data_IF_297478540016
#
_entry.id   IF_297478540016
#
_cell.length_a   1.000
_cell.length_b   1.000
_cell.length_c   1.000
_cell.angle_alpha   90.00
_cell.angle_beta   90.00
_cell.angle_gamma   90.00
#
_symmetry.space_group_name_H-M   'P 1'
#
loop_
_entity.id
_entity.type
_entity.pdbx_description
1 polymer ?
#
# COMPACT_ATOMS: atom_id res chain seq x y z
N UNK A 1 20.87 15.64 -13.16
CA UNK A 1 20.20 15.56 -14.16
C UNK A 1 19.05 14.54 -13.89
N UNK A 2 17.87 13.73 -14.93
CA UNK A 2 16.84 12.98 -14.08
C UNK A 2 17.48 12.21 -15.86
N UNK A 3 17.92 10.62 -15.42
CA UNK A 3 18.50 9.58 -16.68
C UNK A 3 17.17 8.92 -16.41
N UNK A 4 16.11 8.55 -17.28
CA UNK A 4 15.03 7.34 -17.71
C UNK A 4 16.44 5.93 -18.25
N UNK A 5 16.55 5.19 -17.34
CA UNK A 5 16.79 3.61 -17.45
C UNK A 5 16.02 3.35 -18.13
N UNK A 6 14.40 2.59 -17.67
CA UNK A 6 14.21 1.67 -17.38
C UNK A 6 12.55 2.47 -18.02
N UNK A 7 11.69 2.01 -18.99
CA UNK A 7 10.31 2.41 -18.59
C UNK A 7 9.74 0.96 -19.31
N UNK A 8 8.35 0.75 -18.74
CA UNK A 8 7.38 0.04 -18.76
C UNK A 8 5.67 0.06 -18.81
N UNK A 9 4.64 -0.79 -19.57
CA UNK A 9 3.28 -0.24 -19.68
C UNK A 9 3.18 -1.13 -17.90
N UNK A 10 2.08 -0.28 -17.18
CA UNK A 10 1.35 -1.22 -16.09
C UNK A 10 -0.40 -0.85 -16.49
N UNK A 11 -0.48 -1.49 -16.80
CA UNK A 11 -1.98 -1.90 -16.97
C UNK A 11 -2.76 -3.20 -15.69
N UNK A 12 -3.53 -2.53 -15.25
CA UNK A 12 -4.11 -3.30 -14.63
C UNK A 12 -4.71 -4.97 -14.96
N UNK A 13 -5.01 -5.65 -14.03
CA UNK A 13 -4.93 -7.34 -14.59
C UNK A 13 -6.68 -7.36 -14.16
N UNK A 14 -7.50 -7.76 -15.35
CA UNK A 14 -8.59 -8.12 -14.64
C UNK A 14 -8.77 -9.98 -14.72
N UNK A 15 -9.18 -10.21 -13.84
CA UNK A 15 -9.62 -11.70 -13.64
C UNK A 15 -10.95 -12.14 -12.93
N UNK A 16 -11.21 -13.06 -12.50
CA UNK A 16 -12.60 -13.57 -12.25
C UNK A 16 -12.65 -12.92 -10.71
N UNK A 17 -12.71 -12.49 -10.26
CA UNK A 17 -12.70 -11.36 -8.61
C UNK A 17 -12.64 -10.30 -9.07
N UNK A 18 -12.19 -9.41 -10.19
CA UNK A 18 -11.82 -8.35 -9.78
C UNK A 18 -10.81 -7.55 -10.97
N UNK A 19 -10.64 -6.62 -10.71
CA UNK A 19 -9.42 -5.60 -11.51
C UNK A 19 -7.97 -6.02 -10.41
N UNK A 20 -6.99 -6.36 -10.75
CA UNK A 20 -5.74 -6.52 -9.92
C UNK A 20 -4.98 -5.85 -10.42
N UNK A 21 -3.75 -5.42 -9.80
CA UNK A 21 -2.24 -4.81 -10.14
C UNK A 21 -1.46 -6.19 -9.81
N UNK A 22 -0.33 -6.21 -10.69
CA UNK A 22 0.26 -7.91 -11.17
C UNK A 22 1.84 -6.93 -10.46
N UNK A 23 1.49 -7.51 -9.03
CA UNK A 23 2.63 -6.76 -8.54
C UNK A 23 3.74 -7.19 -8.44
N UNK A 24 3.86 -8.72 -8.88
CA UNK A 24 5.24 -10.12 -9.23
C UNK A 24 5.70 -9.19 -10.58
N UNK A 25 5.32 -8.94 -11.28
CA UNK A 25 5.68 -8.01 -12.79
C UNK A 25 6.37 -6.37 -12.19
N UNK A 26 5.64 -5.78 -11.86
CA UNK A 26 6.20 -4.82 -11.32
C UNK A 26 7.24 -4.97 -10.59
N UNK A 27 7.37 -6.10 -9.57
CA UNK A 27 8.67 -6.17 -8.58
C UNK A 27 9.82 -6.75 -9.67
N UNK A 28 9.90 -7.65 -10.96
CA UNK A 28 10.49 -7.65 -11.96
C UNK A 28 10.99 -6.76 -12.62
N UNK A 29 10.00 -6.00 -13.33
CA UNK A 29 10.45 -4.57 -14.12
C UNK A 29 11.23 -3.50 -13.07
N UNK A 30 10.75 -3.35 -11.25
CA UNK A 30 11.98 -2.87 -10.74
C UNK A 30 13.56 -3.18 -10.81
N UNK A 31 13.50 -4.78 -10.39
CA UNK A 31 14.63 -5.30 -10.68
C UNK A 31 15.37 -5.28 -12.02
N UNK A 32 14.95 -5.28 -12.98
CA UNK A 32 15.53 -4.76 -14.32
C UNK A 32 15.51 -3.04 -14.11
N UNK A 33 15.21 -2.06 -13.65
CA UNK A 33 15.80 -0.69 -13.98
C UNK A 33 16.75 -0.98 -12.65
N UNK A 34 16.70 -1.52 -11.77
CA UNK A 34 17.84 -1.65 -10.43
C UNK A 34 18.97 -2.58 -11.16
N UNK A 35 19.47 -3.38 -12.23
CA UNK A 35 20.15 -3.90 -13.11
C UNK A 35 21.16 -2.90 -13.68
N UNK A 36 20.33 -2.53 -14.52
CA UNK A 36 20.19 -1.03 -15.46
C UNK A 36 21.20 0.39 -14.83
N UNK A 37 20.80 0.33 -13.63
CA UNK A 37 21.30 1.27 -12.59
C UNK A 37 22.84 0.83 -12.07
N UNK A 38 22.62 -0.76 -12.34
CA UNK A 38 23.99 -1.09 -10.82
C UNK A 38 25.41 -0.68 -11.59
N UNK A 39 25.49 -0.07 -12.94
CA UNK A 39 26.51 0.31 -13.60
C UNK A 39 27.15 1.65 -12.95
N UNK A 40 25.89 2.52 -12.63
CA UNK A 40 26.45 4.24 -12.01
C UNK A 40 26.85 3.82 -10.69
N UNK A 41 26.86 2.44 -9.96
CA UNK A 41 26.82 2.49 -7.92
C UNK A 41 26.08 3.47 -7.86
N UNK A 42 24.39 3.19 -7.84
CA UNK A 42 23.67 4.49 -6.90
C UNK A 42 24.18 3.80 -5.40
N UNK A 43 24.19 4.95 -4.82
CA UNK A 43 23.89 4.82 -3.03
C UNK A 43 22.57 5.22 -2.53
N UNK A 44 21.87 5.19 -2.93
CA UNK A 44 20.62 5.02 -2.49
C UNK A 44 19.46 4.28 -3.67
N UNK A 45 18.50 3.85 -3.23
CA UNK A 45 16.89 3.50 -4.09
C UNK A 45 15.72 3.66 -3.18
N UNK A 46 15.40 3.90 -3.63
CA UNK A 46 13.43 4.54 -3.37
C UNK A 46 12.41 3.98 -4.38
N UNK A 47 11.29 3.55 -4.17
CA UNK A 47 10.07 3.49 -4.76
C UNK A 47 9.28 4.48 -3.99
N UNK A 48 8.46 5.02 -5.51
CA UNK A 48 7.29 6.19 -5.55
C UNK A 48 6.56 5.21 -6.55
N UNK A 49 4.92 5.56 -6.01
CA UNK A 49 3.99 4.30 -6.74
C UNK A 49 2.57 5.55 -7.42
N UNK A 50 1.61 4.98 -6.85
CA UNK A 50 0.55 5.92 -6.41
C UNK A 50 0.23 5.70 -4.83
N UNK A 51 -1.02 6.58 -4.33
CA UNK A 51 -2.00 6.64 -3.09
C UNK A 51 -3.02 5.57 -3.21
N UNK A 52 -3.70 4.88 -2.29
CA UNK A 52 -4.81 4.54 -1.98
C UNK A 52 -4.81 2.91 -2.25
N UNK A 53 -4.09 2.43 -2.70
CA UNK A 53 -3.82 1.43 -2.83
C UNK A 53 -2.96 0.39 -2.07
N UNK A 54 -3.13 -0.81 -1.59
CA UNK A 54 -2.60 -1.39 -0.31
C UNK A 54 -1.90 -2.92 -0.80
N UNK A 55 -1.03 -3.86 -0.60
CA UNK A 55 -1.18 -5.19 -0.13
C UNK A 55 -1.11 -5.52 1.12
N UNK A 56 -1.44 -6.84 1.11
CA UNK A 56 -1.72 -7.55 2.96
C UNK A 56 -0.75 -8.72 2.79
N UNK A 57 -0.15 -8.46 3.65
CA UNK A 57 0.79 -9.89 3.85
C UNK A 57 0.40 -10.58 4.79
N UNK A 58 0.58 -12.03 5.07
CA UNK A 58 0.31 -13.19 6.05
C UNK A 58 1.83 -12.69 7.00
N UNK A 59 1.40 -13.62 8.17
CA UNK A 59 2.53 -13.23 9.24
C UNK A 59 3.88 -14.15 8.92
N UNK A 60 4.13 -14.49 7.82
CA UNK A 60 5.53 -15.47 7.28
C UNK A 60 6.07 -14.54 6.71
N UNK A 61 5.10 -13.22 5.93
CA UNK A 61 5.75 -11.76 5.40
C UNK A 61 4.93 -12.26 3.73
N UNK A 62 4.24 -13.36 3.49
CA UNK A 62 4.25 -13.45 2.05
C UNK A 62 2.72 -12.74 1.78
N UNK A 63 2.83 -12.38 0.48
CA UNK A 63 1.43 -11.92 -0.03
C UNK A 63 0.43 -12.58 0.01
N UNK A 64 -0.19 -12.17 0.58
CA UNK A 64 -2.15 -12.87 0.61
C UNK A 64 -2.68 -13.02 -0.93
N UNK A 65 -2.32 -11.95 -1.79
CA UNK A 65 -2.87 -11.94 -3.34
C UNK A 65 -2.35 -10.67 -3.53
N UNK A 66 -2.61 -10.91 -5.40
CA UNK A 66 -2.43 -9.40 -5.61
C UNK A 66 -3.19 -8.15 -5.21
N UNK A 67 -2.70 -7.06 -5.57
CA UNK A 67 -3.44 -5.77 -4.69
C UNK A 67 -4.78 -5.95 -5.31
N UNK A 68 -5.58 -5.15 -5.05
CA UNK A 68 -7.10 -4.69 -5.71
C UNK A 68 -6.48 -3.33 -7.02
N UNK A 69 -6.82 -2.93 -7.42
CA UNK A 69 -6.61 -1.63 -8.38
C UNK A 69 -8.06 -1.01 -7.78
N UNK A 70 -7.49 0.28 -7.48
CA UNK A 70 -8.47 1.44 -6.90
C UNK A 70 -9.70 1.64 -7.92
N UNK A 71 -9.86 1.05 -9.24
CA UNK A 71 -10.69 1.49 -10.13
C UNK A 71 -11.39 0.10 -10.27
N UNK A 72 -11.14 -0.99 -9.39
CA UNK A 72 -12.26 -2.43 -9.36
C UNK A 72 -13.31 -1.38 -8.40
N UNK A 73 -14.41 -1.85 -9.28
CA UNK A 73 -15.49 -2.11 -9.00
C UNK A 73 -16.22 -1.79 -7.52
N UNK A 74 -15.51 -3.10 -7.24
CA UNK A 74 -15.88 -3.81 -5.49
C UNK A 74 -15.99 -2.46 -4.60
N UNK A 75 -15.70 -1.24 -4.48
CA UNK A 75 -16.01 -0.18 -3.56
C UNK A 75 -17.23 0.44 -4.31
N UNK A 76 -18.03 0.73 -5.31
CA UNK A 76 -18.97 0.91 -5.85
C UNK A 76 -20.16 0.59 -4.84
N UNK A 77 -20.96 2.24 -4.13
CA UNK A 77 -21.43 2.17 -3.25
C UNK A 77 -21.44 1.84 -1.66
N UNK A 78 -20.19 1.68 -1.47
CA UNK A 78 -19.73 1.66 -0.16
C UNK A 78 -19.90 2.59 0.57
N UNK A 79 -19.82 3.90 0.10
CA UNK A 79 -19.49 5.23 0.89
C UNK A 79 -20.81 5.47 1.61
N UNK A 80 -22.22 5.31 1.15
CA UNK A 80 -23.24 6.08 2.34
C UNK A 80 -23.11 4.43 2.94
N UNK A 81 -22.87 3.01 2.51
CA UNK A 81 -23.11 2.07 3.92
C UNK A 81 -21.80 2.13 4.95
N UNK A 82 -20.71 2.88 4.65
CA UNK A 82 -19.95 3.33 5.88
C UNK A 82 -19.83 4.57 6.57
N UNK A 83 -20.67 5.42 5.75
CA UNK A 83 -21.53 6.50 6.42
C UNK A 83 -22.77 6.39 7.46
N UNK A 84 -23.31 5.56 7.38
CA UNK A 84 -24.39 5.02 8.23
C UNK A 84 -23.90 3.97 9.45
N UNK A 85 -22.61 4.15 9.26
CA UNK A 85 -21.98 3.23 10.78
C UNK A 85 -21.26 4.65 11.83
N UNK A 86 -20.17 5.43 10.89
CA UNK A 86 -19.58 6.68 11.29
C UNK A 86 -20.18 7.76 10.24
N UNK A 87 -19.95 8.60 11.11
CA UNK A 87 -20.51 10.28 10.50
C UNK A 87 -19.25 10.74 9.74
N UNK A 88 -19.57 11.15 8.15
CA UNK A 88 -19.13 11.87 7.26
C UNK A 88 -18.02 12.82 8.22
N UNK A 89 -18.68 13.77 9.18
CA UNK A 89 -17.87 14.65 9.88
C UNK A 89 -16.79 14.25 10.94
N UNK A 90 -17.42 12.67 11.61
CA UNK A 90 -15.86 11.79 12.31
C UNK A 90 -15.51 11.96 11.50
N UNK A 91 -15.00 11.23 10.35
CA UNK A 91 -14.15 10.67 9.51
C UNK A 91 -13.11 12.03 8.84
N UNK A 92 -13.80 12.97 8.44
CA UNK A 92 -12.95 14.02 7.91
C UNK A 92 -12.82 14.68 9.44
N UNK A 93 -13.40 15.12 10.30
CA UNK A 93 -12.12 15.47 11.32
C UNK A 93 -10.97 14.91 11.57
N UNK A 94 -11.31 13.44 11.59
CA UNK A 94 -9.80 12.61 12.01
C UNK A 94 -8.58 12.98 11.07
N UNK A 95 -9.42 12.80 9.91
CA UNK A 95 -8.33 12.32 8.82
C UNK A 95 -8.11 13.70 7.51
N UNK A 96 -9.19 14.62 7.43
CA UNK A 96 -8.85 15.46 6.38
C UNK A 96 -8.90 15.26 5.15
N UNK A 97 -9.36 14.32 4.81
CA UNK A 97 -9.34 13.51 3.46
C UNK A 97 -10.67 14.20 2.56
N UNK A 98 -10.63 14.62 0.98
CA UNK A 98 -11.66 14.29 0.48
C UNK A 98 -11.99 12.79 0.21
N UNK A 99 -13.74 12.33 0.68
CA UNK A 99 -14.41 11.37 0.40
C UNK A 99 -14.75 10.81 -1.50
N UNK A 100 -13.81 9.68 -1.59
CA UNK A 100 -13.77 9.21 -2.72
C UNK A 100 -13.96 7.85 -2.35
N UNK A 101 -15.18 6.58 -3.19
CA UNK A 101 -15.06 5.12 -3.26
C UNK A 101 -13.75 4.72 -3.57
N UNK A 102 -12.92 4.97 -4.26
CA UNK A 102 -10.95 4.30 -4.36
C UNK A 102 -10.38 4.65 -3.07
N UNK A 103 -10.81 5.76 -2.53
CA UNK A 103 -10.06 5.54 -0.87
C UNK A 103 -10.03 4.10 0.24
N UNK A 104 -8.87 4.12 0.31
CA UNK A 104 -8.45 2.94 1.16
C UNK A 104 -9.64 2.60 2.13
N UNK A 105 -9.73 3.58 3.03
CA UNK A 105 -11.17 3.05 3.75
C UNK A 105 -11.79 2.07 3.29
N UNK A 106 -12.92 2.73 1.49
CA UNK A 106 -13.42 1.88 1.30
C UNK A 106 -13.18 0.86 0.60
N UNK A 107 -11.58 0.51 0.39
CA UNK A 107 -11.18 -0.36 -0.50
C UNK A 107 -11.19 -1.61 0.71
N UNK A 108 -10.86 -1.86 2.15
CA UNK A 108 -10.38 -2.21 3.32
C UNK A 108 -11.63 -2.37 4.08
N UNK A 109 -13.05 -1.74 4.13
CA UNK A 109 -13.69 -1.95 3.94
C UNK A 109 -14.74 -3.03 3.24
N UNK A 110 -14.53 -3.23 1.68
CA UNK A 110 -14.73 -4.05 0.94
C UNK A 110 -14.40 -5.46 1.12
N UNK A 111 -13.17 -5.59 1.95
CA UNK A 111 -12.82 -7.00 2.14
C UNK A 111 -13.12 -7.19 3.55
N UNK A 112 -13.88 -6.67 4.22
CA UNK A 112 -14.04 -7.49 5.42
C UNK A 112 -15.41 -8.73 5.37
N UNK A 113 -14.78 -9.38 6.33
CA UNK A 113 -15.29 -10.99 7.02
C UNK A 113 -14.56 -11.85 5.28
N UNK A 114 -13.81 -11.47 4.72
CA UNK A 114 -12.95 -12.53 3.85
C UNK A 114 -12.21 -12.90 4.05
N UNK A 115 -11.78 -14.15 3.89
CA UNK A 115 -10.38 -14.62 4.18
C UNK A 115 -8.84 -14.33 4.01
N UNK A 116 -8.75 -13.44 2.60
CA UNK A 116 -8.11 -12.77 2.43
C UNK A 116 -7.62 -11.86 3.65
N UNK A 117 -8.59 -10.68 4.41
CA UNK A 117 -8.39 -10.15 5.31
C UNK A 117 -8.27 -10.52 6.78
N UNK A 118 -9.02 -11.92 6.82
CA UNK A 118 -8.56 -12.67 8.16
C UNK A 118 -7.18 -13.47 8.30
N UNK A 119 -6.50 -13.57 7.16
CA UNK A 119 -5.41 -14.12 6.91
C UNK A 119 -4.16 -12.85 6.97
N UNK A 120 -4.66 -12.12 7.38
CA UNK A 120 -3.42 -10.57 7.04
C UNK A 120 -2.95 -10.34 8.12
N UNK A 121 -1.61 -10.27 8.24
CA UNK A 121 -0.84 -9.87 9.66
C UNK A 121 -0.21 -8.47 9.21
N UNK A 122 0.03 -8.05 8.12
CA UNK A 122 0.36 -6.44 8.03
C UNK A 122 -0.34 -6.10 6.69
N UNK A 123 0.00 -4.90 6.75
CA UNK A 123 -0.96 -3.83 5.49
C UNK A 123 -0.26 -3.31 5.50
N UNK A 124 0.28 -3.24 3.81
CA UNK A 124 1.32 -1.77 3.46
C UNK A 124 1.05 -1.35 2.01
N UNK A 125 1.08 0.22 2.05
CA UNK A 125 0.74 1.02 0.63
C UNK A 125 1.52 0.12 -0.50
N UNK A 126 1.23 0.54 -1.24
CA UNK A 126 1.81 -0.43 -2.29
C UNK A 126 3.83 0.26 -2.81
N UNK A 127 4.00 1.65 -2.07
CA UNK A 127 5.34 1.85 -2.19
C UNK A 127 6.01 1.34 -1.35
N UNK A 128 5.31 1.29 -0.03
CA UNK A 128 5.96 0.39 1.27
C UNK A 128 6.14 -0.92 1.01
N UNK A 129 5.56 -1.77 0.20
CA UNK A 129 5.37 -3.05 -0.38
C UNK A 129 6.56 -3.17 -1.13
N UNK A 130 7.00 -2.40 -2.17
CA UNK A 130 8.54 -2.61 -2.23
C UNK A 130 9.70 -2.40 -1.65
N UNK A 131 9.32 -1.29 -1.11
CA UNK A 131 10.66 -1.21 -0.12
C UNK A 131 10.84 -2.34 0.70
N UNK A 132 9.30 -3.31 1.43
CA UNK A 132 9.78 -4.27 1.76
C UNK A 132 11.05 -5.22 1.38
N UNK A 133 10.06 -5.59 -0.01
CA UNK A 133 10.89 -6.49 -0.77
C UNK A 133 12.32 -5.90 -0.92
N UNK A 134 12.66 -4.50 -1.01
CA UNK A 134 14.12 -4.16 -1.25
C UNK A 134 14.79 -4.61 0.23
N UNK A 135 14.58 -3.56 1.22
CA UNK A 135 14.77 -4.12 2.57
C UNK A 135 14.57 -4.60 3.83
N UNK A 136 13.60 -5.63 3.66
CA UNK A 136 12.99 -6.59 4.40
C UNK A 136 12.15 -5.96 5.66
N UNK A 137 11.76 -4.90 5.63
CA UNK A 137 11.16 -3.81 6.43
C UNK A 137 9.84 -3.54 5.97
N UNK A 138 9.35 -3.85 7.52
CA UNK A 138 7.77 -3.39 7.42
C UNK A 138 7.24 -2.39 7.64
N UNK A 139 7.09 -1.19 7.13
CA UNK A 139 6.36 0.57 7.66
C UNK A 139 5.62 0.91 6.49
N UNK A 140 5.10 1.95 6.84
CA UNK A 140 4.25 2.40 5.89
C UNK A 140 4.70 4.55 5.86
N UNK A 141 5.32 4.83 4.82
CA UNK A 141 5.41 6.02 4.90
C UNK A 141 4.40 6.92 4.58
N UNK A 142 4.35 8.39 5.69
CA UNK A 142 4.11 9.56 6.03
C UNK A 142 2.73 9.66 4.89
N UNK A 143 3.12 9.63 3.49
CA UNK A 143 2.91 11.04 2.49
C UNK A 143 1.55 10.25 2.34
N UNK A 144 1.96 8.65 1.98
CA UNK A 144 0.88 7.48 1.24
C UNK A 144 -0.04 7.53 2.52
N UNK A 145 0.29 6.94 3.67
CA UNK A 145 -0.50 6.42 4.70
C UNK A 145 -1.20 8.02 4.81
N UNK A 146 -1.37 8.84 4.93
CA UNK A 146 -2.22 10.09 4.77
C UNK A 146 -3.58 9.78 3.39
N UNK A 147 -3.06 9.20 2.35
CA UNK A 147 -4.24 8.80 1.44
C UNK A 147 -5.28 8.23 2.28
N UNK A 148 -4.96 7.19 2.80
CA UNK A 148 -5.65 6.26 3.43
C UNK A 148 -7.47 6.23 3.97
N UNK A 149 -7.59 7.53 4.32
CA UNK A 149 -8.56 8.26 4.72
C UNK A 149 -8.53 7.29 6.26
N UNK A 150 -7.83 6.88 6.84
CA UNK A 150 -7.77 6.30 8.43
C UNK A 150 -6.29 6.72 9.32
N UNK A 151 -5.71 7.54 8.61
CA UNK A 151 -4.68 8.15 8.75
C UNK A 151 -4.64 9.62 9.68
N UNK A 152 -4.81 9.96 11.03
CA UNK A 152 -5.04 11.43 11.54
C UNK A 152 -3.48 12.10 11.69
N UNK A 153 -3.77 12.61 10.84
CA UNK A 153 -2.02 13.92 10.96
C UNK A 153 -1.76 14.51 11.95
N UNK A 154 -2.56 14.88 12.68
CA UNK A 154 -2.66 15.63 13.42
C UNK A 154 -2.22 15.09 15.00
N UNK A 155 -2.48 13.92 15.44
CA UNK A 155 -1.73 12.89 15.87
C UNK A 155 -1.07 12.11 15.57
N UNK A 156 -0.79 12.27 14.46
CA UNK A 156 0.65 11.22 13.61
C UNK A 156 0.08 10.09 13.98
N UNK A 157 -1.25 9.50 13.68
CA UNK A 157 -1.13 8.25 14.49
C UNK A 157 -2.23 7.91 13.41
N UNK A 158 -2.61 6.46 13.52
CA UNK A 158 -3.42 5.78 12.71
C UNK A 158 -4.34 5.73 13.27
N UNK A 159 -6.16 6.06 13.06
CA UNK A 159 -7.35 6.08 13.59
C UNK A 159 -8.28 4.91 13.61
N UNK A 160 -7.15 4.31 14.45
CA UNK A 160 -7.54 3.08 14.98
C UNK A 160 -9.10 2.68 15.74
N UNK A 161 -9.61 3.54 16.36
CA UNK A 161 -10.96 4.04 17.15
C UNK A 161 -12.11 3.65 15.86
N UNK A 162 -11.34 4.79 14.34
CA UNK A 162 -12.67 4.75 13.13
C UNK A 162 -12.61 3.32 12.93
N UNK A 163 -11.41 2.94 12.13
CA UNK A 163 -11.51 1.15 12.18
C UNK A 163 -12.14 0.21 12.81
N UNK A 164 -11.87 0.58 13.86
CA UNK A 164 -13.09 -0.46 15.04
C UNK A 164 -14.34 -0.87 14.90
N UNK A 165 -15.00 1.12 14.71
CA UNK A 165 -15.93 0.93 14.27
C UNK A 165 -16.55 0.43 13.52
N UNK A 166 -15.95 0.14 12.16
CA UNK A 166 -16.74 -0.34 11.21
C UNK A 166 -16.26 -1.72 11.05
N UNK A 167 -15.40 -2.43 11.84
CA UNK A 167 -15.46 -3.74 12.53
C UNK A 167 -14.30 -4.07 11.72
N UNK A 168 -12.95 -3.47 11.08
CA UNK A 168 -12.18 -3.79 10.26
C UNK A 168 -10.95 -3.94 11.66
N UNK A 169 -10.17 -5.02 10.97
CA UNK A 169 -8.65 -5.28 12.07
C UNK A 169 -7.83 -4.26 11.95
N UNK A 170 -7.28 -3.69 13.43
CA UNK A 170 -5.75 -2.31 13.78
C UNK A 170 -4.67 -3.16 13.94
N UNK A 171 -4.71 -4.22 13.88
CA UNK A 171 -3.36 -5.13 14.36
C UNK A 171 -2.62 -5.32 13.43
N UNK A 172 -2.77 -5.02 12.15
CA UNK A 172 -2.31 -5.14 10.62
C UNK A 172 -1.49 -3.90 10.10
N UNK A 173 -2.22 -2.81 10.89
CA UNK A 173 -1.27 -1.44 10.91
C UNK A 173 0.19 -1.58 11.47
N UNK A 174 0.72 -0.63 10.35
CA UNK A 174 2.47 -0.94 10.82
C UNK A 174 3.00 0.28 11.30
N UNK A 175 3.87 0.77 11.65
CA UNK A 175 4.40 2.20 12.24
C UNK A 175 4.58 3.02 10.77
N UNK A 176 4.75 4.54 11.30
CA UNK A 176 4.57 5.35 9.67
C UNK A 176 5.43 6.14 10.29
N UNK A 177 6.64 6.02 9.24
CA UNK A 177 7.67 6.54 9.21
C UNK A 177 7.60 8.23 8.05
N UNK A 178 8.32 9.15 8.20
CA UNK A 178 8.87 10.31 7.73
C UNK A 178 9.26 9.84 6.30
N UNK A 179 8.88 10.52 5.21
CA UNK A 179 9.81 10.83 3.90
C UNK A 179 10.92 10.70 4.23
N UNK A 180 11.47 10.19 3.38
CA UNK A 180 13.07 10.06 3.45
C UNK A 180 13.89 9.25 4.99
N UNK A 181 13.27 8.67 5.06
CA UNK A 181 13.54 7.55 6.42
C UNK A 181 14.45 6.92 5.91
N UNK A 182 15.10 6.53 6.00
CA UNK A 182 16.20 5.18 5.98
C UNK A 182 15.80 3.87 6.35
N UNK A 183 15.93 2.77 5.46
CA UNK A 183 15.04 1.50 5.79
C UNK A 183 16.13 0.87 5.81
N UNK A 184 17.36 0.57 5.81
CA UNK A 184 18.43 -0.62 5.45
C UNK A 184 18.75 -0.37 4.47
N UNK A 185 20.28 -1.55 4.27
CA UNK A 185 20.42 -1.35 2.79
C UNK A 185 19.44 -2.81 2.26
N UNK A 186 19.69 -2.87 0.96
CA UNK A 186 19.19 -3.85 0.02
C UNK A 186 18.87 -4.72 0.50
N UNK A 187 18.21 -5.83 0.60
CA UNK A 187 18.28 -6.74 1.19
C UNK A 187 19.47 -7.92 0.10
N UNK A 188 20.69 -9.09 0.89
CA UNK A 188 21.83 -9.46 -0.21
C UNK A 188 21.17 -10.27 -1.15
N UNK A 189 19.79 -11.15 -1.19
CA UNK A 189 18.98 -11.55 -2.11
C UNK A 189 18.66 -10.78 -3.41
N UNK A 190 18.41 -9.52 -3.22
CA UNK A 190 18.15 -8.69 -4.35
C UNK A 190 19.49 -8.01 -5.00
N UNK A 191 20.31 -7.66 -4.11
CA UNK A 191 21.58 -7.06 -4.50
C UNK A 191 22.08 -8.16 -5.23
N UNK A 192 22.29 -9.21 -5.50
CA UNK A 192 23.15 -10.63 -5.91
C UNK A 192 22.03 -10.73 -6.94
N UNK A 193 20.96 -10.63 -7.42
CA UNK A 193 20.08 -10.50 -8.61
C UNK A 193 20.29 -9.24 -9.11
N UNK A 194 20.76 -7.99 -8.34
CA UNK A 194 20.57 -6.25 -9.48
C UNK A 194 21.98 -6.37 -10.01
N UNK A 195 23.02 -6.74 -9.14
CA UNK A 195 24.45 -6.49 -9.38
C UNK A 195 24.86 -5.59 -8.27
#
# INVERSE_FOLDING_TARGET
ALEELHRFPNPGVRVVDGLHWDVLRLWEEIQIGLRKAAADKPVSAAVDTWGVDFALLDHSGALVGNPYHYRDARTNGLLPKVLDIVSREEIFDQTGLQFMEINTLFQLYSMKNTAALDAADAFLMMPDLFHYWLAGVKVCEYSDATTTQFYDPRKKAWAKPLLEKLGLPTHILREVVQPGTRLGPVLPSVAEGCG
#
